data_IF_381242224031
#
_entry.id   IF_381242224031
#
_cell.length_a   1.000
_cell.length_b   1.000
_cell.length_c   1.000
_cell.angle_alpha   90.00
_cell.angle_beta   90.00
_cell.angle_gamma   90.00
#
_symmetry.space_group_name_H-M   'P 1'
#
loop_
_entity.id
_entity.type
_entity.pdbx_description
1 polymer ?
#
# COMPACT_ATOMS: atom_id res chain seq x y z
N UNK A 1 7.52 -11.32 8.06
CA UNK A 1 7.29 -11.38 6.58
C UNK A 1 5.91 -11.06 5.79
N UNK A 2 6.22 -12.28 5.87
CA UNK A 2 4.21 -12.86 5.38
C UNK A 2 3.43 -11.99 6.18
N UNK A 3 2.80 -11.81 6.71
CA UNK A 3 1.62 -11.23 7.10
C UNK A 3 1.76 -9.76 6.88
N UNK A 4 2.68 -9.25 6.43
CA UNK A 4 2.84 -7.67 5.82
C UNK A 4 2.56 -7.85 4.63
N UNK A 5 3.02 -8.78 3.83
CA UNK A 5 3.09 -8.63 2.62
C UNK A 5 1.30 -9.29 2.19
N UNK A 6 0.96 -9.67 2.95
CA UNK A 6 -0.58 -10.32 2.85
C UNK A 6 -1.63 -8.91 2.73
N UNK A 7 -1.23 -8.81 3.81
CA UNK A 7 -1.89 -7.39 4.41
C UNK A 7 -1.80 -6.28 3.08
N UNK A 8 -0.41 -6.09 2.53
CA UNK A 8 -0.42 -5.65 1.37
C UNK A 8 -1.19 -5.75 -0.04
N UNK A 9 -1.07 -6.73 -0.02
CA UNK A 9 -2.04 -7.45 -1.08
C UNK A 9 -3.52 -7.17 -1.40
N UNK A 10 -3.90 -7.34 0.67
CA UNK A 10 -5.18 -6.59 0.77
C UNK A 10 -5.72 -4.95 0.27
N UNK A 11 -4.24 -4.34 0.81
CA UNK A 11 -4.74 -2.86 0.34
C UNK A 11 -4.53 -2.69 -0.98
N UNK A 12 -3.64 -3.07 -1.64
CA UNK A 12 -3.58 -3.29 -3.50
C UNK A 12 -5.45 -4.05 -3.94
N UNK A 13 -6.14 -4.77 -3.67
CA UNK A 13 -7.25 -4.88 -3.92
C UNK A 13 -8.30 -4.12 -3.21
N UNK A 14 -8.36 -3.47 -2.22
CA UNK A 14 -8.94 -3.02 -1.57
C UNK A 14 -8.54 -1.49 -1.11
N UNK A 15 -7.82 -0.93 -1.04
CA UNK A 15 -7.09 0.52 -0.12
C UNK A 15 -7.77 1.21 -1.20
N UNK A 16 -8.53 1.12 -2.64
CA UNK A 16 -9.08 2.78 -3.17
C UNK A 16 -10.18 3.05 -2.61
N UNK A 17 -10.40 3.93 -2.00
CA UNK A 17 -11.74 4.36 -0.61
C UNK A 17 -12.38 5.27 -1.18
N UNK A 18 -14.07 4.88 -1.44
CA UNK A 18 -14.64 5.43 -1.64
C UNK A 18 -14.66 7.11 -0.48
N UNK A 19 -14.41 7.10 0.71
CA UNK A 19 -14.39 7.95 1.51
C UNK A 19 -13.77 9.22 0.99
N UNK A 20 -12.20 9.19 0.44
CA UNK A 20 -11.74 9.66 -0.11
C UNK A 20 -9.73 9.44 -0.02
N UNK A 21 -9.57 10.57 -0.43
CA UNK A 21 -8.10 9.96 -0.96
C UNK A 21 -6.82 10.67 0.77
N UNK A 22 -7.66 11.23 2.06
CA UNK A 22 -6.71 11.43 3.54
C UNK A 22 -5.48 11.02 3.13
N UNK A 23 -4.67 10.83 4.67
CA UNK A 23 -3.96 10.09 4.97
C UNK A 23 -4.23 9.47 5.89
N UNK A 24 -5.32 9.85 7.02
CA UNK A 24 -5.58 8.69 8.30
C UNK A 24 -6.66 7.84 7.57
N UNK A 25 -7.19 7.66 7.04
CA UNK A 25 -8.00 6.56 6.69
C UNK A 25 -8.31 7.28 4.87
N UNK A 26 -7.34 7.38 3.78
CA UNK A 26 -8.02 7.47 2.74
C UNK A 26 -7.15 6.69 1.67
N UNK A 27 -7.16 6.49 0.60
CA UNK A 27 -6.35 5.69 -0.80
C UNK A 27 -4.61 6.40 -0.01
N UNK A 28 -4.33 7.71 -0.31
CA UNK A 28 -3.15 8.42 0.28
C UNK A 28 -2.30 7.80 1.32
N UNK A 29 -2.90 7.58 2.42
CA UNK A 29 -2.50 6.80 4.09
C UNK A 29 -2.17 5.25 3.16
N UNK A 30 -3.05 5.04 2.63
CA UNK A 30 -3.06 3.38 1.63
C UNK A 30 -1.37 3.16 1.21
N UNK A 31 -1.38 4.58 0.49
CA UNK A 31 -0.19 3.92 -0.44
C UNK A 31 1.11 4.29 0.26
N UNK A 32 1.25 4.42 1.55
CA UNK A 32 2.20 4.27 2.06
C UNK A 32 2.64 2.78 2.42
N UNK A 33 1.74 2.37 2.82
CA UNK A 33 1.91 0.71 3.20
C UNK A 33 2.89 0.19 2.20
N UNK A 34 2.86 0.54 0.89
CA UNK A 34 3.25 -0.36 -0.54
C UNK A 34 5.31 0.62 -0.60
N UNK A 35 5.10 1.67 -0.12
CA UNK A 35 6.19 2.57 0.29
C UNK A 35 7.14 1.74 1.05
N UNK A 36 6.39 1.32 2.11
CA UNK A 36 7.38 0.44 3.81
C UNK A 36 7.35 -0.73 3.16
N UNK A 37 6.99 -1.63 2.54
CA UNK A 37 6.72 -2.89 1.94
C UNK A 37 8.11 -2.70 0.82
N UNK A 38 8.46 -1.44 -0.08
CA UNK A 38 9.87 -1.79 -1.38
C UNK A 38 10.57 -1.42 -0.05
N UNK A 39 10.58 -0.59 0.85
CA UNK A 39 11.92 -0.37 1.87
C UNK A 39 12.39 -1.97 2.22
N UNK A 40 11.47 -2.77 2.89
CA UNK A 40 11.51 -3.38 3.44
C UNK A 40 12.06 -4.55 2.70
N UNK A 41 11.85 -4.83 1.64
CA UNK A 41 11.97 -5.82 0.51
C UNK A 41 12.74 -5.44 -0.24
N UNK A 42 12.83 -4.41 -1.23
CA UNK A 42 13.32 -4.06 -2.06
C UNK A 42 12.98 -4.53 -3.45
N UNK A 43 11.53 -5.54 -3.07
CA UNK A 43 10.79 -5.56 -4.07
C UNK A 43 10.27 -4.35 -5.51
N UNK A 44 10.32 -4.01 -6.65
CA UNK A 44 10.14 -3.33 -7.25
C UNK A 44 8.50 -3.13 -7.32
N UNK A 45 7.88 -3.93 -7.62
CA UNK A 45 6.61 -4.41 -7.45
C UNK A 45 5.30 -3.53 -5.83
N UNK A 46 6.34 -3.35 -5.20
CA UNK A 46 5.80 -2.68 -4.40
C UNK A 46 5.54 -0.67 -4.52
N UNK A 47 6.89 -0.56 -5.16
CA UNK A 47 7.23 0.85 -5.32
C UNK A 47 6.37 1.08 -6.74
N UNK A 48 6.39 0.46 -7.88
CA UNK A 48 4.98 0.64 -8.55
C UNK A 48 3.85 0.91 -8.43
N UNK A 49 3.55 -0.29 -7.63
CA UNK A 49 1.93 -0.10 -6.53
C UNK A 49 1.30 1.47 -5.45
N UNK A 50 2.61 1.80 -5.18
CA UNK A 50 2.84 3.52 -4.62
C UNK A 50 2.84 4.31 -5.74
N UNK A 51 3.11 3.92 -6.66
CA UNK A 51 2.73 5.46 -8.04
C UNK A 51 1.71 4.96 -8.89
N UNK A 52 0.74 4.21 -8.63
CA UNK A 52 -0.34 3.89 -9.46
C UNK A 52 -1.12 4.48 -8.44
#
# INVERSE_FOLDING_TARGET
MELALSAGDVVWQRGILTKGYGLCHGTAGNGYVFLNLYRATNDLKWLHRALK
#
